data_IF_483189703873
#
_entry.id   IF_483189703873
#
_cell.length_a   1.000
_cell.length_b   1.000
_cell.length_c   1.000
_cell.angle_alpha   90.00
_cell.angle_beta   90.00
_cell.angle_gamma   90.00
#
_symmetry.space_group_name_H-M   'P 1'
#
loop_
_entity.id
_entity.type
_entity.pdbx_description
1 polymer ?
#
# COMPACT_ATOMS: atom_id res chain seq x y z
N UNK A 1 -3.93 -18.08 -7.59
CA UNK A 1 -2.54 -18.43 -8.20
C UNK A 1 -2.25 -19.67 -8.04
N UNK A 2 -1.87 -20.77 -9.40
CA UNK A 2 -1.59 -21.80 -9.50
C UNK A 2 -0.52 -22.24 -8.32
N UNK A 3 -0.66 -23.44 -7.58
CA UNK A 3 0.81 -23.54 -6.41
C UNK A 3 1.94 -23.93 -7.19
N UNK A 4 1.72 -24.44 -8.55
CA UNK A 4 2.83 -24.75 -9.37
C UNK A 4 3.82 -23.38 -9.54
N UNK A 5 2.99 -22.67 -9.83
CA UNK A 5 3.66 -21.48 -10.71
C UNK A 5 4.38 -20.80 -9.46
N UNK A 6 3.62 -20.79 -8.01
CA UNK A 6 4.51 -20.47 -7.10
C UNK A 6 5.45 -21.05 -6.43
N UNK A 7 5.50 -22.03 -6.86
CA UNK A 7 6.72 -22.88 -6.33
C UNK A 7 7.58 -23.38 -7.31
N UNK A 8 7.90 -23.00 -9.13
CA UNK A 8 8.94 -22.49 -9.73
C UNK A 8 9.24 -21.49 -9.88
N UNK A 9 8.51 -19.95 -9.06
CA UNK A 9 9.06 -18.78 -8.68
C UNK A 9 9.43 -18.79 -7.55
N UNK A 10 9.85 -19.60 -6.73
CA UNK A 10 10.09 -19.68 -5.03
C UNK A 10 9.70 -18.79 -4.84
N UNK A 11 8.52 -18.54 -4.55
CA UNK A 11 7.50 -17.38 -3.74
C UNK A 11 7.46 -17.62 -2.24
N UNK A 12 8.00 -16.46 -1.21
CA UNK A 12 7.95 -16.95 0.14
C UNK A 12 6.42 -17.37 0.48
N UNK A 13 6.01 -17.86 1.18
CA UNK A 13 4.87 -17.59 2.28
C UNK A 13 4.93 -16.50 3.38
N UNK A 14 3.91 -16.34 3.52
CA UNK A 14 3.42 -15.12 4.66
C UNK A 14 3.11 -16.27 6.11
N UNK A 15 4.16 -15.67 6.61
CA UNK A 15 4.42 -17.48 7.80
C UNK A 15 3.28 -16.33 8.92
N UNK A 16 3.26 -17.88 9.97
CA UNK A 16 1.72 -17.33 11.55
C UNK A 16 3.10 -16.20 12.13
N UNK A 17 2.38 -15.35 12.68
CA UNK A 17 3.20 -14.13 13.46
C UNK A 17 3.87 -12.67 12.53
N UNK A 18 3.83 -13.18 11.33
CA UNK A 18 4.94 -12.32 10.38
C UNK A 18 2.96 -11.48 10.15
N UNK A 19 3.44 -10.04 9.44
CA UNK A 19 2.90 -8.78 8.77
C UNK A 19 3.63 -8.83 7.30
N UNK A 20 2.43 -8.39 5.93
CA UNK A 20 3.00 -8.29 5.30
C UNK A 20 1.81 -6.82 4.64
N UNK A 21 3.30 -5.78 4.70
CA UNK A 21 2.43 -4.47 3.97
C UNK A 21 2.45 -4.46 2.55
N UNK A 22 1.39 -4.82 2.10
CA UNK A 22 1.22 -4.79 0.12
C UNK A 22 0.59 -3.78 -0.24
N UNK A 23 1.05 -3.39 -0.97
CA UNK A 23 0.46 -2.75 -2.55
C UNK A 23 -0.33 -3.01 -3.36
N UNK A 24 -1.88 -2.67 -3.39
CA UNK A 24 -2.99 -3.40 -3.91
C UNK A 24 -2.57 -2.73 -5.37
N UNK A 25 -2.03 -2.05 -5.48
CA UNK A 25 -2.41 -1.03 -7.27
C UNK A 25 -3.23 -0.43 -7.09
N UNK A 26 -3.36 0.60 -8.04
CA UNK A 26 -4.32 2.31 -8.19
C UNK A 26 -5.76 1.58 -8.42
N UNK A 27 -5.87 -0.01 -8.54
CA UNK A 27 -8.02 -0.12 -8.77
C UNK A 27 -7.59 -1.23 -9.55
N UNK A 28 -6.67 -1.46 -10.51
CA UNK A 28 -7.09 -2.45 -11.57
C UNK A 28 -6.41 -3.92 -10.37
N UNK A 29 -7.44 -4.83 -10.51
CA UNK A 29 -6.92 -6.13 -9.62
C UNK A 29 -5.71 -6.66 -10.68
N UNK A 30 -5.46 -6.81 -11.76
CA UNK A 30 -4.40 -7.09 -12.79
C UNK A 30 -3.42 -6.48 -12.74
N UNK A 31 -3.22 -5.37 -11.62
CA UNK A 31 -1.58 -4.94 -11.55
C UNK A 31 -1.48 -5.16 -9.51
N UNK A 32 -1.83 -6.18 -9.63
CA UNK A 32 -1.28 -6.67 -8.16
C UNK A 32 -0.66 -7.18 -8.79
N UNK A 33 1.11 -7.22 -7.53
CA UNK A 33 1.98 -8.36 -7.62
C UNK A 33 1.94 -9.81 -6.77
N UNK A 34 2.79 -10.76 -8.31
CA UNK A 34 2.59 -11.82 -8.32
C UNK A 34 2.76 -12.68 -6.17
N UNK A 35 3.53 -11.48 -5.50
CA UNK A 35 3.69 -11.52 -3.74
C UNK A 35 2.59 -11.20 -3.31
N UNK A 36 1.54 -9.80 -3.68
CA UNK A 36 1.00 -9.35 -3.25
C UNK A 36 -0.42 -10.47 -3.18
N UNK A 37 -0.70 -11.16 -4.32
CA UNK A 37 -1.71 -12.63 -4.73
C UNK A 37 -1.05 -13.27 -3.73
N UNK A 38 -0.03 -13.97 -3.80
CA UNK A 38 0.56 -14.36 -2.81
C UNK A 38 -0.17 -14.19 -0.91
N UNK A 39 0.26 -13.47 -1.05
CA UNK A 39 -0.07 -13.01 0.51
C UNK A 39 -1.27 -12.89 1.04
N UNK A 40 -2.89 -12.60 -0.21
CA UNK A 40 -3.89 -12.51 -0.41
C UNK A 40 -4.27 -14.31 -0.04
N UNK A 41 -3.35 -14.88 -0.82
CA UNK A 41 -4.12 -16.46 -0.02
C UNK A 41 -3.51 -16.99 0.80
N UNK A 42 -2.23 -16.76 1.47
CA UNK A 42 -1.71 -17.05 2.72
C UNK A 42 -2.28 -16.55 3.66
N UNK A 43 -3.20 -15.44 4.29
CA UNK A 43 -3.37 -14.56 4.86
C UNK A 43 -4.65 -14.97 6.15
N UNK A 44 -4.41 -14.90 7.21
CA UNK A 44 -5.91 -15.32 8.14
C UNK A 44 -6.16 -14.16 8.04
N UNK A 45 -5.88 -12.80 8.52
CA UNK A 45 -6.59 -11.46 8.28
C UNK A 45 -6.11 -10.45 7.27
N UNK A 46 -6.69 -9.78 6.71
CA UNK A 46 -6.83 -8.75 6.07
C UNK A 46 -7.02 -7.54 6.49
N UNK A 47 -6.09 -5.90 6.75
CA UNK A 47 -6.17 -5.42 7.12
C UNK A 47 -6.61 -4.31 5.84
N UNK A 48 -7.67 -3.91 5.48
CA UNK A 48 -7.39 -3.02 3.81
C UNK A 48 -8.14 -1.50 4.01
N UNK A 49 -7.36 -0.37 3.35
CA UNK A 49 -8.06 0.65 3.23
C UNK A 49 -9.08 0.72 2.37
N UNK A 50 -10.09 2.18 2.17
CA UNK A 50 -11.13 2.07 1.43
C UNK A 50 -10.63 2.39 -0.57
N UNK A 51 -9.47 2.39 -0.40
CA UNK A 51 -8.54 2.54 -2.14
C UNK A 51 -8.91 1.19 -2.72
N UNK A 52 -8.67 -0.15 -1.79
CA UNK A 52 -8.45 -1.38 -2.30
C UNK A 52 -10.14 -2.00 -2.58
N UNK A 53 -9.87 -2.19 -3.65
CA UNK A 53 -10.83 -2.98 -5.03
C UNK A 53 -11.18 -4.16 -4.46
N UNK A 54 -12.62 -4.76 -4.35
CA UNK A 54 -13.36 -5.28 -3.76
C UNK A 54 -12.77 -6.81 -3.99
N UNK A 55 -12.89 -6.76 -6.05
CA UNK A 55 -12.65 -8.14 -6.41
C UNK A 55 -11.05 -8.58 -5.99
N UNK A 56 -10.49 -7.97 -5.25
CA UNK A 56 -8.70 -8.50 -4.36
C UNK A 56 -9.43 -9.28 -3.30
N UNK A 57 -10.30 -8.01 -2.93
CA UNK A 57 -10.74 -8.77 -1.11
C UNK A 57 -11.37 -10.20 -1.34
N UNK A 58 -12.40 -10.31 -2.57
CA UNK A 58 -12.84 -11.84 -3.08
C UNK A 58 -11.91 -12.71 -3.54
N UNK A 59 -10.98 -12.57 -3.64
CA UNK A 59 -9.56 -13.58 -3.71
C UNK A 59 -9.40 -14.32 -2.62
N UNK A 60 -10.01 -14.19 -1.37
CA UNK A 60 -9.34 -14.35 0.30
C UNK A 60 -10.53 -14.78 0.50
N UNK A 61 -10.43 -16.54 1.04
CA UNK A 61 -11.83 -16.45 2.48
C UNK A 61 -10.87 -15.55 3.77
N UNK A 62 -10.13 -15.37 4.04
CA UNK A 62 -9.51 -14.24 5.54
C UNK A 62 -10.52 -13.49 6.32
N UNK A 63 -10.30 -13.16 7.27
CA UNK A 63 -11.43 -12.11 8.10
C UNK A 63 -10.57 -10.63 7.71
N UNK A 64 -11.68 -10.04 7.35
CA UNK A 64 -11.28 -8.66 6.49
C UNK A 64 -11.72 -8.00 7.81
N UNK A 65 -10.82 -6.78 7.84
CA UNK A 65 -11.14 -5.70 8.75
C UNK A 65 -10.54 -4.14 8.26
N UNK A 66 -11.78 -3.88 7.55
CA UNK A 66 -11.86 -2.39 7.15
C UNK A 66 -11.03 -1.38 8.19
N UNK A 67 -9.91 -0.94 7.57
CA UNK A 67 -8.83 0.47 8.46
C UNK A 67 -9.09 2.26 8.04
N UNK A 68 -10.75 1.96 7.16
CA UNK A 68 -10.40 3.21 6.86
C UNK A 68 -12.06 3.70 7.90
N UNK A 69 -12.78 5.09 7.36
CA UNK A 69 -13.07 6.03 7.65
C UNK A 69 -15.01 5.27 7.09
N UNK A 70 -15.88 4.92 8.52
CA UNK A 70 -16.86 4.85 8.48
C UNK A 70 -17.51 6.45 8.49
N UNK A 71 -18.22 6.86 7.47
CA UNK A 71 -19.01 7.95 7.84
C UNK A 71 -19.58 8.15 8.88
N UNK A 72 -19.11 9.21 9.78
CA UNK A 72 -19.55 9.92 10.67
C UNK A 72 -18.80 9.17 12.33
N UNK A 73 -17.90 8.20 11.84
CA UNK A 73 -17.05 7.45 13.01
C UNK A 73 -15.79 8.14 12.87
N UNK A 74 -15.00 9.02 14.16
CA UNK A 74 -13.60 9.46 14.03
C UNK A 74 -12.67 8.59 13.73
N UNK A 75 -12.07 8.38 12.50
CA UNK A 75 -11.19 7.14 12.13
C UNK A 75 -10.40 6.70 13.18
N UNK A 76 -10.25 5.61 13.24
CA UNK A 76 -9.12 4.75 13.76
C UNK A 76 -7.63 5.64 13.45
N UNK A 77 -6.98 6.29 14.74
CA UNK A 77 -5.97 6.64 14.63
C UNK A 77 -4.91 5.89 14.22
N UNK A 78 -4.27 6.28 13.06
CA UNK A 78 -2.98 5.16 12.92
C UNK A 78 -2.35 4.40 13.58
N UNK A 79 -1.90 5.10 15.15
CA UNK A 79 -1.93 3.86 16.21
C UNK A 79 -2.63 3.13 16.54
N UNK A 80 -3.83 2.84 16.12
CA UNK A 80 -5.06 1.89 16.53
C UNK A 80 -4.76 0.84 15.45
N UNK A 81 -4.46 1.01 13.66
CA UNK A 81 -3.93 0.35 13.13
C UNK A 81 -3.07 -0.37 13.10
N UNK A 82 -1.88 0.14 13.81
CA UNK A 82 -0.41 -0.23 14.35
C UNK A 82 -0.56 -1.14 15.22
N UNK A 83 -1.13 -0.86 16.46
CA UNK A 83 -1.59 -1.57 17.57
C UNK A 83 -2.06 -2.89 17.03
N UNK A 84 -3.25 -2.87 16.49
CA UNK A 84 -4.11 -4.52 16.10
C UNK A 84 -3.16 -5.06 15.25
N UNK A 85 -2.33 -4.51 14.50
CA UNK A 85 -1.44 -5.41 13.42
C UNK A 85 -0.31 -5.93 14.23
N UNK A 86 0.20 -5.25 15.30
CA UNK A 86 0.98 -5.91 16.52
C UNK A 86 -0.01 -6.83 16.95
N UNK A 87 -1.04 -6.86 17.44
CA UNK A 87 -1.66 -7.57 18.37
C UNK A 87 -2.38 -8.87 17.39
N UNK A 88 -2.57 -9.01 16.57
CA UNK A 88 -2.78 -10.53 15.61
C UNK A 88 -1.74 -10.68 15.42
N UNK A 89 -0.38 -10.46 15.06
CA UNK A 89 1.00 -11.01 14.46
C UNK A 89 1.71 -11.65 16.17
N UNK A 90 0.95 -11.39 16.89
CA UNK A 90 1.45 -11.65 18.82
C UNK A 90 0.70 -13.23 18.85
N UNK A 91 -0.32 -13.14 18.22
CA UNK A 91 -1.39 -13.92 18.43
C UNK A 91 -1.29 -15.25 17.44
N UNK A 92 -0.38 -15.05 16.62
CA UNK A 92 0.63 -16.20 15.73
C UNK A 92 -0.24 -15.86 14.34
N UNK A 93 -1.10 -15.03 13.99
CA UNK A 93 -1.65 -15.12 12.71
C UNK A 93 -0.89 -14.54 11.67
N UNK A 94 -0.93 -14.95 10.18
CA UNK A 94 -0.54 -14.64 9.35
C UNK A 94 -1.10 -13.07 9.11
N UNK A 95 -0.98 -11.92 8.97
CA UNK A 95 -1.46 -10.97 8.89
C UNK A 95 -1.39 -9.87 7.50
N UNK A 96 -2.23 -9.65 7.12
CA UNK A 96 -2.01 -8.52 5.57
C UNK A 96 -2.70 -7.88 5.90
N UNK A 97 -1.25 -6.68 6.09
CA UNK A 97 -2.15 -5.22 5.51
C UNK A 97 -2.30 -4.75 3.44
N UNK A 98 -3.04 -4.73 3.51
CA UNK A 98 -3.48 -4.27 2.04
C UNK A 98 -3.47 -2.90 2.21
N UNK A 99 -2.69 -2.22 0.64
CA UNK A 99 -2.85 -0.75 0.95
C UNK A 99 -2.86 -0.10 -0.31
N UNK A 100 -4.22 0.69 -0.58
CA UNK A 100 -4.27 1.50 -2.54
C UNK A 100 -2.99 1.90 -2.91
N UNK A 101 -2.72 1.72 -3.75
CA UNK A 101 -1.18 2.06 -4.33
C UNK A 101 -0.48 1.19 -3.86
N UNK A 102 0.88 1.98 -3.50
CA UNK A 102 2.27 1.50 -3.16
C UNK A 102 2.61 1.63 -1.73
N UNK A 103 2.61 0.87 -0.68
CA UNK A 103 2.83 1.14 0.85
C UNK A 103 3.70 2.66 1.04
N UNK A 104 4.71 2.69 0.48
CA UNK A 104 5.70 3.84 1.09
C UNK A 104 5.33 5.36 0.24
N UNK A 105 4.54 5.39 -1.28
CA UNK A 105 4.03 6.35 -1.83
C UNK A 105 3.09 7.17 -1.07
N UNK A 106 3.21 8.23 -0.20
CA UNK A 106 2.14 8.91 0.76
C UNK A 106 0.93 7.52 1.56
N UNK A 107 1.13 6.40 1.25
CA UNK A 107 0.64 5.30 2.23
C UNK A 107 0.57 5.23 3.40
N UNK A 108 1.54 5.98 4.19
CA UNK A 108 1.40 5.69 5.77
C UNK A 108 2.50 4.13 6.05
N UNK A 109 2.62 3.61 4.99
CA UNK A 109 3.07 2.41 5.35
C UNK A 109 4.70 2.49 6.00
N UNK A 110 5.19 3.31 6.15
CA UNK A 110 6.57 3.34 7.22
C UNK A 110 6.14 3.80 8.49
N UNK A 111 5.19 4.47 8.87
CA UNK A 111 5.34 4.05 9.99
C UNK A 111 4.04 3.31 10.92
N UNK A 112 3.53 2.18 9.94
CA UNK A 112 3.13 0.85 10.41
C UNK A 112 4.44 0.17 10.54
N UNK A 113 5.48 -0.07 9.51
CA UNK A 113 6.60 -0.43 9.63
C UNK A 113 7.74 -0.41 10.50
N UNK A 114 7.66 0.66 10.91
CA UNK A 114 7.94 1.21 12.46
C UNK A 114 7.61 0.55 13.33
N UNK A 115 5.98 0.53 13.80
CA UNK A 115 5.85 -0.05 14.61
C UNK A 115 5.70 -1.58 14.96
N UNK A 116 5.92 -1.79 13.56
CA UNK A 116 6.43 -3.44 13.65
C UNK A 116 8.06 -3.82 14.04
N UNK A 117 8.84 -3.03 14.04
CA UNK A 117 9.80 -3.19 13.95
C UNK A 117 10.41 -3.10 15.49
N UNK A 118 9.63 -1.92 16.14
CA UNK A 118 9.67 -1.53 17.42
C UNK A 118 9.38 -2.50 18.13
N UNK A 119 7.95 -3.58 17.86
CA UNK A 119 7.57 -4.17 18.94
C UNK A 119 7.98 -5.60 18.12
N UNK A 120 8.99 -6.05 17.51
CA UNK A 120 10.17 -7.20 16.82
C UNK A 120 8.83 -7.90 16.35
N UNK A 121 7.94 -7.78 15.47
CA UNK A 121 7.20 -8.47 14.32
C UNK A 121 8.14 -8.50 13.81
N UNK A 122 8.28 -9.72 12.61
CA UNK A 122 9.25 -10.06 11.52
C UNK A 122 7.79 -9.50 10.61
N UNK A 123 8.58 -8.56 9.38
CA UNK A 123 7.12 -7.93 8.40
C UNK A 123 8.28 -8.05 7.59
N UNK A 124 7.77 -8.25 6.12
CA UNK A 124 7.61 -7.51 4.56
C UNK A 124 6.99 -6.19 4.14
N UNK A 125 7.62 -5.34 2.92
CA UNK A 125 7.47 -4.89 2.35
C UNK A 125 7.09 -5.93 0.95
N UNK A 126 5.82 -5.54 0.39
CA UNK A 126 5.51 -5.97 -0.96
C UNK A 126 5.03 -4.19 -1.62
N UNK A 127 6.15 -4.11 -2.78
CA UNK A 127 5.85 -2.81 -3.23
C UNK A 127 4.26 -3.12 -4.29
N UNK A 128 3.60 -1.88 -4.89
CA UNK A 128 3.00 -2.01 -5.60
C UNK A 128 2.72 -1.54 -6.53
N UNK A 129 1.86 -1.32 -7.58
CA UNK A 129 2.08 -0.38 -8.65
C UNK A 129 1.44 1.30 -8.31
N UNK A 130 1.93 2.23 -7.97
CA UNK A 130 1.51 3.58 -7.37
C UNK A 130 0.38 4.28 -8.54
N UNK A 131 -0.52 5.28 -8.15
CA UNK A 131 -1.41 5.94 -9.22
C UNK A 131 -0.85 6.59 -9.52
N UNK A 132 0.25 7.33 -8.98
CA UNK A 132 1.01 8.75 -10.19
C UNK A 132 1.94 7.93 -11.15
N UNK A 133 2.13 6.36 -11.67
CA UNK A 133 2.66 6.21 -12.30
C UNK A 133 1.70 4.97 -13.12
N UNK A 134 0.75 3.97 -12.38
CA UNK A 134 -0.45 3.18 -13.41
C UNK A 134 -1.59 3.72 -13.68
N UNK A 135 -1.92 4.53 -12.77
CA UNK A 135 -3.13 5.18 -13.15
C UNK A 135 -2.67 6.55 -14.58
N UNK A 136 -1.48 6.89 -14.30
CA UNK A 136 -1.01 7.73 -15.31
C UNK A 136 -1.06 7.08 -16.54
N UNK A 137 -0.78 6.00 -16.92
CA UNK A 137 -0.24 4.85 -17.77
C UNK A 137 -1.82 4.59 -18.60
N UNK A 138 -2.91 4.18 -17.91
CA UNK A 138 -4.14 3.77 -18.08
C UNK A 138 -4.93 5.15 -19.12
N UNK A 139 -4.18 6.60 -18.65
CA UNK A 139 -4.47 7.43 -19.22
C UNK A 139 -4.04 7.92 -20.80
N UNK A 140 -3.17 7.11 -21.06
CA UNK A 140 -2.22 7.65 -21.63
C UNK A 140 -1.15 8.71 -21.64
N UNK A 141 -0.65 8.95 -20.50
CA UNK A 141 -0.08 9.86 -19.75
C UNK A 141 1.19 9.54 -19.61
N UNK A 142 2.26 9.64 -20.07
CA UNK A 142 3.83 9.04 -19.41
C UNK A 142 3.71 9.66 -18.82
N UNK A 143 4.60 9.23 -17.88
CA UNK A 143 5.32 10.23 -16.24
C UNK A 143 6.48 10.92 -17.19
N UNK A 144 7.16 10.58 -17.86
CA UNK A 144 8.46 10.60 -18.31
C UNK A 144 8.53 10.51 -20.11
N UNK A 145 9.01 11.49 -20.71
CA UNK A 145 9.12 11.19 -22.08
C UNK A 145 10.23 12.38 -21.95
N UNK A 146 11.43 11.95 -23.29
CA UNK A 146 12.59 12.09 -23.73
C UNK A 146 13.03 13.81 -23.80
N UNK A 147 12.10 14.13 -24.72
CA UNK A 147 11.75 15.68 -25.33
C UNK A 147 11.11 16.05 -24.42
N UNK A 148 10.78 15.71 -23.29
CA UNK A 148 10.01 16.94 -22.12
C UNK A 148 10.34 17.01 -20.89
N UNK A 149 11.04 16.31 -20.47
CA UNK A 149 11.30 16.26 -19.17
C UNK A 149 12.58 15.09 -18.31
N UNK A 150 13.36 15.06 -17.59
CA UNK A 150 14.17 14.04 -17.16
C UNK A 150 14.46 14.01 -15.57
N UNK A 151 13.32 14.87 -15.18
CA UNK A 151 12.86 15.06 -13.63
C UNK A 151 11.54 14.73 -13.32
N UNK A 152 10.57 14.56 -12.61
CA UNK A 152 9.04 13.93 -11.65
C UNK A 152 9.47 14.35 -10.79
N UNK A 153 8.38 15.18 -9.96
CA UNK A 153 8.18 15.48 -8.59
C UNK A 153 6.89 14.86 -8.27
N UNK A 154 6.38 14.17 -7.44
CA UNK A 154 5.62 13.16 -6.52
C UNK A 154 5.11 14.23 -5.46
N UNK A 155 4.08 14.40 -4.87
CA UNK A 155 3.72 15.04 -4.18
C UNK A 155 2.21 15.09 -3.75
N UNK A 156 2.48 14.84 -2.08
CA UNK A 156 0.60 15.08 -1.64
C UNK A 156 -0.08 16.46 -1.75
N UNK A 157 -0.75 16.81 -2.09
CA UNK A 157 -1.52 18.06 -1.00
C UNK A 157 -2.05 18.10 0.21
N UNK A 158 -1.93 17.22 0.66
CA UNK A 158 -2.67 17.13 1.99
C UNK A 158 -1.61 16.49 3.26
N UNK A 159 -1.40 17.19 4.18
CA UNK A 159 -0.92 16.72 5.33
C UNK A 159 -1.51 15.92 6.39
N UNK A 160 -0.42 15.08 7.52
CA UNK A 160 -1.05 14.47 7.97
C UNK A 160 -1.83 15.33 8.99
N UNK A 161 -2.43 16.48 9.23
CA UNK A 161 -3.87 17.27 9.68
C UNK A 161 -4.91 17.56 8.87
N UNK A 162 -4.31 16.93 7.64
CA UNK A 162 -4.98 17.38 6.69
C UNK A 162 -5.40 18.93 5.99
N UNK A 163 -4.78 19.31 6.42
CA UNK A 163 -4.22 20.57 5.50
C UNK A 163 -3.38 20.76 4.94
N UNK A 164 -3.40 21.93 3.78
CA UNK A 164 -2.53 21.54 2.44
C UNK A 164 -1.25 21.98 3.04
N UNK A 165 -0.06 20.92 2.65
CA UNK A 165 0.99 20.63 2.70
C UNK A 165 2.03 21.89 2.41
N UNK A 166 2.67 22.78 3.24
CA UNK A 166 3.87 23.51 3.48
C UNK A 166 4.94 23.45 2.43
N UNK A 167 4.67 23.67 1.12
CA UNK A 167 5.91 23.32 0.16
C UNK A 167 6.07 24.80 -0.30
N UNK A 168 7.43 25.00 -0.34
CA UNK A 168 8.45 25.94 -1.08
C UNK A 168 8.02 25.72 -2.96
N UNK A 169 7.09 25.76 -2.85
CA UNK A 169 6.05 26.21 -4.47
C UNK A 169 7.45 26.90 -5.46
N UNK A 170 8.45 27.49 -5.31
CA UNK A 170 8.89 28.24 -6.44
C UNK A 170 10.24 27.29 -6.35
N UNK A 171 10.95 26.57 -5.25
CA UNK A 171 11.70 25.51 -5.67
C UNK A 171 11.48 23.98 -6.07
N UNK A 172 9.86 23.91 -5.73
CA UNK A 172 9.27 22.68 -6.35
C UNK A 172 8.86 23.08 -8.00
N UNK A 173 8.35 23.89 -8.87
CA UNK A 173 8.23 24.61 -9.97
C UNK A 173 9.60 24.77 -10.40
N UNK A 174 10.60 24.55 -9.96
CA UNK A 174 11.85 24.98 -10.79
C UNK A 174 12.32 23.54 -10.89
N UNK A 175 12.37 22.57 -10.05
CA UNK A 175 12.96 21.55 -9.67
C UNK A 175 12.57 20.08 -11.03
N UNK A 176 11.26 20.25 -11.34
CA UNK A 176 10.79 19.64 -12.28
C UNK A 176 10.29 19.89 -13.35
N UNK A 177 10.04 19.53 -14.77
CA UNK A 177 9.19 20.19 -15.62
C UNK A 177 8.19 19.65 -15.37
N UNK A 178 7.86 18.19 -15.03
CA UNK A 178 6.63 17.27 -14.42
C UNK A 178 6.14 16.93 -13.05
N UNK A 179 4.91 17.64 -12.39
CA UNK A 179 5.11 17.26 -11.34
C UNK A 179 2.89 16.53 -11.53
N UNK A 180 3.27 15.50 -10.24
CA UNK A 180 1.98 14.13 -10.24
C UNK A 180 1.55 15.08 -8.63
N UNK A 181 0.43 15.12 -8.40
CA UNK A 181 -0.42 15.36 -6.95
C UNK A 181 -1.31 14.45 -6.70
N UNK A 182 -1.16 13.82 -5.38
CA UNK A 182 -1.76 13.34 -4.66
C UNK A 182 -2.54 13.65 -3.69
#
# INVERSE_FOLDING_TARGET
MNDDIAAKLGLPHLHKGWVWLVGAGPGDPGLITLLGLRALQDADYILYDALVDEALLALSDAEKIYAGKRAGVRSCKQDEICDLLVTLARQGHRVLRLKGGDPFVFGRGGEEAQALARAKIPFRIVPGITTGIGGLAYAGIPVTHRDTNHAVTFITGHGTDGKLTKLDWTAVSRGAPTMVLY
#
